data_IF_216429381082
#
_entry.id   IF_216429381082
#
_cell.length_a   1.000
_cell.length_b   1.000
_cell.length_c   1.000
_cell.angle_alpha   90.00
_cell.angle_beta   90.00
_cell.angle_gamma   90.00
#
_symmetry.space_group_name_H-M   'P 1'
#
loop_
_entity.id
_entity.type
_entity.pdbx_description
1 polymer ?
#
# COMPACT_ATOMS: atom_id res chain seq x y z
N UNK A 1 60.94 15.74 13.55
CA UNK A 1 60.00 15.95 12.79
C UNK A 1 58.90 16.22 14.21
N UNK A 2 57.77 17.42 13.38
CA UNK A 2 57.56 18.17 14.70
C UNK A 2 55.42 17.75 14.40
N UNK A 3 54.65 17.64 15.21
CA UNK A 3 53.37 17.35 15.15
C UNK A 3 52.72 18.80 14.49
N UNK A 4 51.68 18.79 13.52
CA UNK A 4 51.26 19.92 13.15
C UNK A 4 50.02 20.58 13.99
N UNK A 5 50.07 21.38 14.75
CA UNK A 5 49.10 22.07 15.34
C UNK A 5 48.79 22.84 14.51
N UNK A 6 47.93 23.23 13.70
CA UNK A 6 47.23 24.47 13.24
C UNK A 6 45.68 25.17 14.19
N UNK A 7 45.95 26.55 14.64
CA UNK A 7 45.43 26.77 15.47
C UNK A 7 43.94 27.64 14.67
N UNK A 8 42.88 26.80 15.33
CA UNK A 8 41.81 27.58 15.07
C UNK A 8 41.50 28.82 16.25
N UNK A 9 41.68 30.17 15.65
CA UNK A 9 40.86 30.95 16.74
C UNK A 9 40.83 32.41 15.91
N UNK A 10 39.07 32.41 15.76
CA UNK A 10 38.20 33.69 14.82
C UNK A 10 36.83 33.10 15.56
N UNK A 11 36.73 34.32 16.55
CA UNK A 11 35.44 34.03 17.45
C UNK A 11 34.90 35.42 16.92
N UNK A 12 33.99 35.94 16.54
CA UNK A 12 33.52 37.12 16.36
C UNK A 12 31.54 37.04 16.71
N UNK A 13 31.82 37.12 17.88
CA UNK A 13 30.33 37.80 18.49
C UNK A 13 29.02 37.76 18.00
N UNK A 14 27.89 37.44 19.10
CA UNK A 14 26.17 37.75 18.49
C UNK A 14 26.35 38.80 18.36
N UNK A 15 25.34 38.90 17.15
CA UNK A 15 24.00 40.21 16.89
C UNK A 15 23.26 39.62 17.32
N UNK A 16 22.50 40.63 18.44
CA UNK A 16 21.17 40.24 18.52
C UNK A 16 20.50 41.90 18.27
N UNK A 17 19.70 42.33 17.09
CA UNK A 17 18.47 43.24 17.22
C UNK A 17 17.27 42.64 17.17
N UNK A 18 16.91 42.63 18.75
CA UNK A 18 15.39 42.82 18.75
C UNK A 18 14.51 42.91 18.49
N UNK A 19 12.72 42.56 18.95
CA UNK A 19 11.33 42.67 18.22
C UNK A 19 11.05 44.88 17.93
N UNK A 20 10.91 44.90 17.22
CA UNK A 20 9.98 46.30 16.67
C UNK A 20 9.06 45.88 16.39
N UNK A 21 7.66 45.49 17.16
CA UNK A 21 6.46 45.60 16.54
C UNK A 21 6.02 47.00 16.52
N UNK A 22 5.24 47.50 15.73
CA UNK A 22 4.24 48.53 15.05
C UNK A 22 2.72 48.07 15.28
N UNK A 23 2.45 48.52 16.46
CA UNK A 23 0.76 48.43 16.85
C UNK A 23 0.08 49.26 16.00
N UNK A 24 -0.75 48.74 14.99
CA UNK A 24 -1.66 49.39 14.10
C UNK A 24 -3.62 49.21 14.65
N UNK A 25 -3.59 50.37 15.04
CA UNK A 25 -4.73 50.55 15.53
C UNK A 25 -5.92 51.14 14.66
N UNK A 26 -6.62 50.31 14.03
CA UNK A 26 -7.57 50.73 13.07
C UNK A 26 -9.16 50.50 13.40
N UNK A 27 -10.17 51.32 13.70
CA UNK A 27 -11.66 51.75 13.89
C UNK A 27 -12.33 51.08 12.95
N UNK A 28 -13.65 50.87 13.72
CA UNK A 28 -14.43 49.26 13.18
C UNK A 28 -15.30 50.31 11.80
N UNK A 29 -15.70 49.39 11.09
CA UNK A 29 -16.60 49.91 10.21
C UNK A 29 -17.14 48.74 9.36
N UNK A 30 -18.18 48.35 9.65
CA UNK A 30 -19.07 46.88 8.63
C UNK A 30 -19.73 47.31 7.36
N UNK A 31 -20.36 47.25 6.32
CA UNK A 31 -20.99 45.75 6.92
C UNK A 31 -21.18 44.80 5.34
N UNK A 32 -20.99 43.71 5.79
CA UNK A 32 -21.62 42.93 4.61
C UNK A 32 -20.74 41.96 3.73
N UNK A 33 -20.45 40.92 3.61
CA UNK A 33 -19.95 39.57 3.36
C UNK A 33 -20.37 38.36 3.77
N UNK A 34 -21.99 37.92 3.55
CA UNK A 34 -22.66 36.71 4.05
C UNK A 34 -21.87 35.57 2.98
N UNK A 35 -20.88 35.22 3.84
CA UNK A 35 -19.91 33.75 3.99
C UNK A 35 -21.54 32.72 3.74
N UNK A 36 -21.30 31.74 2.89
CA UNK A 36 -22.22 30.62 2.54
C UNK A 36 -21.66 29.68 3.70
N UNK A 37 -22.11 28.89 4.53
CA UNK A 37 -22.09 28.37 5.44
C UNK A 37 -20.90 27.01 5.02
N UNK A 38 -19.77 26.61 5.48
CA UNK A 38 -18.47 26.41 5.01
C UNK A 38 -19.62 24.44 4.35
N UNK A 39 -18.69 24.58 3.32
CA UNK A 39 -18.13 22.69 2.73
C UNK A 39 -18.80 21.88 4.23
N UNK A 40 -19.84 21.40 3.94
CA UNK A 40 -20.27 19.94 4.50
C UNK A 40 -18.90 18.90 3.80
N UNK A 41 -18.49 17.99 5.03
CA UNK A 41 -17.56 16.83 4.07
C UNK A 41 -18.57 16.02 2.88
N UNK A 42 -18.61 16.61 1.70
CA UNK A 42 -18.69 15.65 0.43
C UNK A 42 -17.79 14.63 0.22
N UNK A 43 -17.64 13.73 1.32
CA UNK A 43 -17.43 11.86 1.25
C UNK A 43 -18.51 11.64 0.78
N UNK A 44 -19.35 12.14 0.06
CA UNK A 44 -20.11 10.94 -0.86
C UNK A 44 -19.43 10.87 -2.61
N UNK A 45 -18.61 9.62 -2.29
CA UNK A 45 -18.20 9.66 -3.58
C UNK A 45 -18.64 9.37 -4.72
N UNK A 46 -18.43 10.10 -5.80
CA UNK A 46 -19.25 9.58 -7.09
C UNK A 46 -19.48 7.79 -7.49
N UNK A 47 -20.40 7.41 -7.73
CA UNK A 47 -20.06 5.64 -8.28
C UNK A 47 -19.22 5.92 -9.34
N UNK A 48 -17.99 5.15 -9.44
CA UNK A 48 -17.37 4.63 -10.23
C UNK A 48 -16.13 5.46 -10.74
N UNK A 49 -15.60 5.86 -9.81
CA UNK A 49 -13.76 6.48 -10.08
C UNK A 49 -12.93 5.40 -9.54
N UNK A 50 -12.37 4.40 -10.18
CA UNK A 50 -11.65 3.54 -9.38
C UNK A 50 -10.06 4.57 -9.14
N UNK A 51 -9.59 4.84 -8.11
CA UNK A 51 -7.93 5.47 -7.89
C UNK A 51 -7.29 4.14 -7.97
N UNK A 52 -6.02 5.23 -8.68
CA UNK A 52 -4.68 4.67 -9.52
C UNK A 52 -4.33 3.64 -8.19
N UNK A 53 -4.10 2.65 -9.13
CA UNK A 53 -2.90 1.17 -8.50
C UNK A 53 -2.14 1.91 -7.76
N UNK A 54 -2.12 1.87 -6.26
CA UNK A 54 -0.76 2.00 -5.59
C UNK A 54 0.58 1.12 -6.24
N UNK A 55 2.17 1.40 -6.06
CA UNK A 55 2.99 1.04 -6.23
C UNK A 55 3.24 -0.08 -5.03
N UNK A 56 3.80 -1.18 -5.79
CA UNK A 56 4.18 -1.80 -4.96
C UNK A 56 3.78 -3.47 -5.46
N UNK A 57 3.73 -4.32 -4.75
CA UNK A 57 3.84 -6.20 -4.54
C UNK A 57 2.26 -6.49 -5.31
N UNK A 58 1.20 -5.60 -5.22
CA UNK A 58 -0.36 -5.46 -5.57
C UNK A 58 -0.22 -5.73 -7.25
N UNK A 59 0.29 -4.50 -7.35
CA UNK A 59 0.32 -3.76 -8.88
C UNK A 59 1.49 -4.69 -9.47
N UNK A 60 2.58 -5.29 -9.23
CA UNK A 60 3.46 -6.33 -9.72
C UNK A 60 2.80 -7.40 -10.39
N UNK A 61 1.94 -8.10 -8.70
CA UNK A 61 0.80 -9.16 -9.19
C UNK A 61 -0.30 -8.70 -9.95
N UNK A 62 -0.60 -7.56 -10.21
CA UNK A 62 -1.88 -7.33 -11.86
C UNK A 62 -1.18 -7.48 -12.53
N UNK A 63 0.25 -6.32 -12.94
CA UNK A 63 1.14 -6.39 -13.90
C UNK A 63 1.57 -8.30 -14.51
N UNK A 64 1.53 -8.63 -13.46
CA UNK A 64 1.99 -10.42 -14.06
C UNK A 64 0.82 -10.87 -14.33
N UNK A 65 -0.41 -11.02 -13.78
CA UNK A 65 -1.56 -11.71 -14.20
C UNK A 65 -1.82 -11.24 -15.34
N UNK A 66 -1.69 -10.04 -15.91
CA UNK A 66 -2.10 -9.16 -17.65
C UNK A 66 -1.15 -9.68 -18.53
N UNK A 67 0.14 -10.33 -18.24
CA UNK A 67 1.25 -11.07 -18.81
C UNK A 67 1.35 -12.28 -19.12
N UNK A 68 0.71 -13.27 -17.57
CA UNK A 68 0.49 -14.46 -17.34
C UNK A 68 -0.46 -14.78 -16.98
N UNK A 69 -1.73 -14.96 -17.64
CA UNK A 69 -2.85 -15.04 -16.73
C UNK A 69 -3.29 -16.36 -16.18
N UNK A 70 -2.81 -17.85 -16.75
CA UNK A 70 -2.78 -18.68 -16.72
C UNK A 70 -1.73 -19.25 -15.38
N UNK A 71 -0.90 -18.53 -14.59
CA UNK A 71 -0.09 -18.40 -13.67
C UNK A 71 -1.36 -17.81 -12.87
N UNK A 72 -1.68 -16.70 -13.00
CA UNK A 72 -1.93 -15.53 -12.09
C UNK A 72 -3.30 -16.16 -11.78
N UNK A 73 -4.21 -16.66 -12.63
CA UNK A 73 -5.53 -17.88 -12.27
C UNK A 73 -5.47 -19.34 -10.99
N UNK A 74 -4.13 -19.71 -11.32
CA UNK A 74 -3.88 -20.66 -10.53
C UNK A 74 -3.45 -20.23 -9.28
N UNK A 75 -2.22 -18.87 -8.95
CA UNK A 75 -1.79 -18.63 -8.01
C UNK A 75 -2.21 -17.63 -6.95
N UNK A 76 -3.32 -16.62 -7.18
CA UNK A 76 -3.50 -15.84 -6.97
C UNK A 76 -4.61 -15.27 -6.89
N UNK A 77 -5.38 -15.24 -5.58
CA UNK A 77 -6.62 -14.81 -5.62
C UNK A 77 -6.91 -13.49 -5.01
N UNK A 78 -8.26 -12.78 -4.81
CA UNK A 78 -8.48 -11.68 -4.45
C UNK A 78 -8.34 -11.54 -2.92
N UNK A 79 -8.24 -12.36 -1.91
CA UNK A 79 -8.54 -12.05 -0.51
C UNK A 79 -6.48 -11.73 -0.26
N UNK A 80 -5.73 -12.48 -1.53
CA UNK A 80 -3.98 -11.51 -1.45
C UNK A 80 -4.14 -9.76 -1.87
N UNK A 81 -5.24 -9.32 -2.06
CA UNK A 81 -5.06 -7.91 -2.32
C UNK A 81 -5.54 -7.07 -1.38
N UNK A 82 -5.28 -6.28 -0.77
CA UNK A 82 -5.86 -5.35 0.47
C UNK A 82 -6.69 -3.68 -0.63
N UNK A 83 -5.63 -3.47 -1.52
CA UNK A 83 -6.34 -2.37 -2.22
C UNK A 83 -7.59 -2.82 -2.93
N UNK A 84 -8.41 -2.17 -3.05
CA UNK A 84 -10.05 -2.47 -3.50
C UNK A 84 -9.78 -2.35 -5.40
N UNK A 85 -8.75 -1.26 -5.94
CA UNK A 85 -8.82 -1.48 -7.24
C UNK A 85 -7.67 -2.38 -7.49
N UNK A 86 -6.75 -2.77 -7.56
CA UNK A 86 -5.97 -4.09 -7.31
C UNK A 86 -6.95 -5.60 -7.41
N UNK A 87 -7.75 -5.35 -6.30
CA UNK A 87 -8.40 -6.70 -6.24
C UNK A 87 -9.92 -6.50 -7.17
N UNK A 88 -10.45 -5.75 -7.57
CA UNK A 88 -11.35 -5.64 -8.63
C UNK A 88 -10.51 -5.94 -10.40
N UNK A 89 -9.34 -4.96 -10.43
CA UNK A 89 -8.44 -5.60 -11.55
C UNK A 89 -8.27 -7.31 -11.69
N UNK A 90 -7.95 -8.38 -10.38
CA UNK A 90 -7.92 -9.69 -10.69
C UNK A 90 -8.87 -10.15 -10.69
N UNK A 91 -9.89 -9.73 -9.92
CA UNK A 91 -11.43 -10.23 -10.68
C UNK A 91 -12.28 -9.97 -11.34
N UNK A 92 -12.02 -8.77 -12.45
CA UNK A 92 -11.99 -9.02 -13.95
C UNK A 92 -11.30 -9.57 -15.05
N UNK A 93 -9.80 -9.93 -14.56
CA UNK A 93 -8.91 -10.65 -15.50
C UNK A 93 -8.95 -11.91 -15.60
N UNK A 94 -9.77 -12.89 -13.83
CA UNK A 94 -10.11 -13.87 -13.71
C UNK A 94 -11.26 -14.17 -14.45
N UNK A 95 -13.01 -13.01 -14.53
CA UNK A 95 -13.86 -13.41 -14.63
C UNK A 95 -14.05 -13.44 -16.77
N UNK A 96 -13.24 -12.62 -17.14
CA UNK A 96 -12.98 -12.87 -18.34
C UNK A 96 -11.74 -13.64 -19.14
N UNK A 97 -11.49 -13.76 -18.59
CA UNK A 97 -10.26 -15.35 -19.08
C UNK A 97 -8.87 -14.55 -19.81
N UNK A 98 -9.35 -13.16 -20.37
CA UNK A 98 -7.91 -12.54 -21.24
C UNK A 98 -7.89 -11.21 -20.97
N UNK A 99 -6.51 -10.33 -21.30
CA UNK A 99 -6.78 -8.82 -21.27
C UNK A 99 -7.94 -8.14 -22.06
N UNK A 100 -7.95 -9.01 -22.99
CA UNK A 100 -8.94 -8.28 -24.34
C UNK A 100 -10.55 -7.89 -24.01
N UNK A 101 -10.48 -9.28 -22.90
CA UNK A 101 -12.02 -9.04 -22.86
C UNK A 101 -12.47 -8.38 -21.86
N UNK A 102 -11.48 -7.96 -20.29
CA UNK A 102 -10.94 -7.10 -19.75
C UNK A 102 -11.76 -5.85 -19.85
N UNK A 103 -10.26 -5.38 -20.87
CA UNK A 103 -10.53 -4.30 -21.21
C UNK A 103 -11.52 -3.37 -22.03
N UNK A 104 -12.43 -4.65 -23.06
CA UNK A 104 -13.40 -4.73 -23.61
C UNK A 104 -15.10 -4.40 -22.49
N UNK A 105 -15.00 -5.02 -21.51
CA UNK A 105 -16.23 -5.39 -20.46
C UNK A 105 -15.95 -4.79 -19.07
N UNK A 106 -14.86 -4.15 -18.82
CA UNK A 106 -13.70 -3.40 -18.05
C UNK A 106 -14.38 -1.82 -17.79
N UNK A 107 -14.79 -1.05 -16.47
CA UNK A 107 -14.89 -0.11 -16.05
C UNK A 107 -13.75 0.72 -16.97
N UNK A 108 -13.94 1.84 -17.75
CA UNK A 108 -12.77 2.69 -18.77
C UNK A 108 -11.50 3.02 -17.96
N UNK A 109 -11.69 3.19 -16.99
CA UNK A 109 -10.50 4.10 -15.88
C UNK A 109 -9.55 2.57 -15.54
N UNK A 110 -10.50 1.62 -15.34
CA UNK A 110 -9.46 0.13 -15.29
C UNK A 110 -9.39 -0.50 -15.88
N UNK A 111 -9.44 -0.56 -17.53
CA UNK A 111 -9.41 -0.69 -18.73
C UNK A 111 -7.77 0.19 -19.14
N UNK A 112 -8.06 1.24 -19.32
CA UNK A 112 -6.62 2.00 -19.03
C UNK A 112 -5.63 1.75 -18.21
N UNK A 113 -5.53 1.28 -17.00
CA UNK A 113 -4.81 0.87 -16.27
C UNK A 113 -4.02 -0.37 -16.50
N UNK A 114 -5.11 -1.43 -16.84
CA UNK A 114 -5.10 -2.84 -17.79
C UNK A 114 -4.01 -2.31 -18.62
N UNK A 115 -4.22 -1.81 -19.61
CA UNK A 115 -3.56 -1.69 -21.19
C UNK A 115 -2.27 -0.89 -20.98
N UNK A 116 -2.04 -0.03 -19.84
CA UNK A 116 -0.80 -0.07 -19.27
C UNK A 116 0.65 -0.48 -18.94
N UNK A 117 -0.31 -1.25 -18.00
CA UNK A 117 0.45 -2.64 -17.57
C UNK A 117 0.79 -3.49 -18.44
N UNK A 118 0.18 -3.90 -19.57
CA UNK A 118 0.53 -5.37 -20.27
C UNK A 118 1.10 -4.28 -21.31
N UNK A 119 1.84 -3.05 -21.34
CA UNK A 119 3.05 -3.10 -22.52
C UNK A 119 4.26 -2.99 -21.42
N UNK A 120 4.15 -3.22 -20.01
CA UNK A 120 5.37 -3.29 -19.59
C UNK A 120 5.52 -4.59 -18.81
N UNK A 121 6.80 -4.73 -19.86
CA UNK A 121 7.67 -6.17 -19.45
C UNK A 121 7.64 -6.44 -17.93
N UNK A 122 7.98 -7.79 -17.78
CA UNK A 122 8.04 -8.51 -16.94
C UNK A 122 9.18 -9.33 -16.70
N UNK A 123 10.00 -8.66 -16.27
CA UNK A 123 11.34 -9.05 -16.33
C UNK A 123 11.20 -10.24 -14.65
N UNK A 124 10.65 -10.20 -13.45
CA UNK A 124 10.62 -10.69 -12.39
C UNK A 124 10.03 -11.83 -12.29
N UNK A 125 10.42 -12.74 -11.46
CA UNK A 125 10.52 -14.46 -11.53
C UNK A 125 8.69 -13.97 -10.73
N UNK A 126 7.88 -14.88 -11.45
CA UNK A 126 6.28 -14.86 -10.82
C UNK A 126 6.32 -15.67 -9.53
N UNK A 127 7.43 -16.63 -8.94
CA UNK A 127 7.26 -17.00 -7.97
C UNK A 127 7.95 -15.58 -6.84
N UNK A 128 8.57 -14.37 -7.17
CA UNK A 128 9.28 -13.32 -6.20
C UNK A 128 7.79 -12.38 -6.19
N UNK A 129 6.75 -11.89 -7.70
CA UNK A 129 5.86 -11.49 -7.36
C UNK A 129 5.16 -12.61 -6.03
N UNK A 130 4.36 -13.11 -6.32
CA UNK A 130 3.71 -14.40 -5.20
C UNK A 130 4.16 -14.23 -3.78
N UNK A 131 5.85 -14.49 -3.34
CA UNK A 131 6.14 -14.03 -2.38
C UNK A 131 6.49 -13.02 -1.23
N UNK A 132 6.53 -11.87 -2.62
CA UNK A 132 6.37 -10.30 -1.82
C UNK A 132 4.57 -10.38 -1.71
N UNK A 133 3.97 -10.70 -2.67
CA UNK A 133 2.48 -10.30 -2.35
C UNK A 133 1.67 -11.19 -1.30
N UNK A 134 2.24 -12.02 -1.06
CA UNK A 134 1.83 -13.21 0.35
C UNK A 134 2.28 -12.67 1.73
N UNK A 135 3.98 -12.03 1.42
CA UNK A 135 4.26 -11.47 3.11
C UNK A 135 3.86 -10.06 2.94
N UNK A 136 3.42 -9.36 2.35
CA UNK A 136 2.76 -7.83 2.77
C UNK A 136 0.89 -8.48 3.14
N UNK A 137 0.00 -9.33 2.26
CA UNK A 137 -0.27 -9.06 2.64
C UNK A 137 -0.51 -10.79 4.40
N UNK A 138 0.02 -11.11 4.62
CA UNK A 138 0.15 -11.74 5.89
C UNK A 138 0.79 -10.16 7.18
N UNK A 139 1.74 -9.70 6.53
CA UNK A 139 1.38 -8.64 7.71
C UNK A 139 0.46 -7.90 7.90
N UNK A 140 -0.39 -7.66 6.74
CA UNK A 140 -1.60 -6.87 7.57
C UNK A 140 -2.55 -7.58 8.30
N UNK A 141 -2.67 -9.10 7.78
CA UNK A 141 -3.16 -9.68 8.54
C UNK A 141 -2.92 -10.16 10.35
N UNK A 142 -1.35 -10.21 10.26
CA UNK A 142 -0.47 -10.44 11.58
C UNK A 142 -1.45 -8.73 12.26
N UNK A 143 -1.05 -7.80 11.47
CA UNK A 143 -1.57 -6.74 12.51
C UNK A 143 -3.03 -6.41 13.04
N UNK A 144 -3.68 -7.37 12.14
CA UNK A 144 -5.24 -7.21 12.34
C UNK A 144 -5.46 -8.26 13.76
N UNK A 145 -4.66 -9.47 13.38
CA UNK A 145 -4.39 -10.36 14.61
C UNK A 145 -4.26 -9.96 15.58
N UNK A 146 -3.41 -9.44 15.75
CA UNK A 146 -2.19 -8.03 17.22
C UNK A 146 -3.27 -7.03 17.74
N UNK A 147 -4.19 -6.64 16.92
CA UNK A 147 -4.79 -5.37 17.15
C UNK A 147 -6.69 -6.40 17.77
N UNK A 148 -6.65 -7.29 17.20
CA UNK A 148 -7.88 -8.46 17.64
C UNK A 148 -7.44 -8.74 18.99
N UNK A 149 -6.33 -9.59 19.02
CA UNK A 149 -6.04 -10.03 20.78
C UNK A 149 -5.74 -8.67 21.50
N UNK A 150 -5.38 -7.70 21.64
CA UNK A 150 -5.30 -6.84 22.01
C UNK A 150 -7.13 -5.87 22.91
N UNK A 151 -7.75 -6.09 22.25
CA UNK A 151 -9.23 -5.58 22.41
C UNK A 151 -9.83 -7.40 23.32
N UNK A 152 -9.06 -8.27 22.85
CA UNK A 152 -10.42 -9.29 23.63
C UNK A 152 -10.61 -9.94 24.76
N UNK A 153 -10.86 -9.96 25.36
CA UNK A 153 -11.52 -11.06 26.32
C UNK A 153 -10.52 -12.28 26.82
N UNK A 154 -10.31 -13.08 25.57
CA UNK A 154 -9.19 -14.01 25.55
C UNK A 154 -8.07 -13.72 24.59
N UNK A 155 -6.64 -13.36 24.97
CA UNK A 155 -6.06 -13.00 23.64
C UNK A 155 -5.42 -14.16 23.25
N UNK A 156 -5.27 -15.40 24.27
CA UNK A 156 -4.59 -17.01 23.75
C UNK A 156 -4.95 -17.65 22.63
N UNK A 157 -6.49 -17.19 22.16
CA UNK A 157 -7.08 -17.76 20.61
C UNK A 157 -5.95 -16.88 19.58
N UNK A 158 -6.06 -15.87 19.72
CA UNK A 158 -4.83 -15.28 18.72
C UNK A 158 -3.43 -15.70 18.46
N UNK A 159 -2.84 -16.23 19.65
CA UNK A 159 -1.56 -16.45 19.94
C UNK A 159 -0.53 -17.68 18.56
N UNK A 160 -1.29 -18.50 18.38
CA UNK A 160 -1.05 -20.09 17.34
C UNK A 160 -0.82 -18.98 16.09
N UNK A 161 -1.85 -18.57 15.56
CA UNK A 161 -2.26 -17.29 14.11
C UNK A 161 -1.00 -16.71 14.13
N UNK A 162 -0.83 -15.67 15.49
CA UNK A 162 0.23 -14.46 15.77
C UNK A 162 1.74 -15.69 15.63
N UNK A 163 2.09 -16.02 16.40
CA UNK A 163 3.37 -17.31 16.57
C UNK A 163 3.80 -18.05 14.65
N UNK A 164 2.56 -18.43 14.10
CA UNK A 164 2.80 -18.85 12.14
C UNK A 164 2.91 -17.52 11.36
N UNK A 165 2.43 -16.84 11.90
CA UNK A 165 2.64 -15.93 10.21
C UNK A 165 3.74 -15.11 10.78
N UNK A 166 4.41 -15.05 11.73
CA UNK A 166 5.61 -14.43 12.34
C UNK A 166 7.05 -15.43 11.91
N UNK A 167 6.54 -16.46 12.48
CA UNK A 167 7.73 -17.72 11.79
C UNK A 167 7.53 -17.35 9.97
N UNK A 168 6.47 -18.04 9.84
CA UNK A 168 6.80 -18.39 8.25
C UNK A 168 6.67 -16.95 7.59
N UNK A 169 6.61 -15.49 7.53
CA UNK A 169 7.14 -14.44 6.88
C UNK A 169 8.71 -14.58 7.53
N UNK A 170 9.30 -15.22 8.45
CA UNK A 170 10.91 -14.70 8.63
C UNK A 170 11.69 -16.21 7.33
N UNK A 171 10.73 -17.03 7.32
CA UNK A 171 10.95 -18.45 6.51
C UNK A 171 10.76 -18.23 5.06
N UNK A 172 10.44 -17.51 4.69
CA UNK A 172 9.82 -16.72 3.45
C UNK A 172 10.81 -16.25 2.99
N UNK A 173 11.81 -14.71 3.56
CA UNK A 173 12.70 -13.67 3.47
C UNK A 173 13.96 -14.77 3.55
N UNK A 174 13.78 -15.70 4.13
CA UNK A 174 15.47 -16.68 4.23
C UNK A 174 15.19 -17.38 3.54
N UNK A 175 14.30 -18.15 2.89
CA UNK A 175 14.30 -19.14 1.92
C UNK A 175 14.11 -18.91 0.52
N UNK A 176 13.16 -17.45 0.69
CA UNK A 176 13.13 -16.99 -1.23
C UNK A 176 11.43 -17.21 -1.31
N UNK A 177 11.35 -16.58 -2.44
CA UNK A 177 9.90 -17.19 -3.28
C UNK A 177 9.50 -17.92 -3.57
N UNK A 178 10.54 -19.15 -4.03
CA UNK A 178 10.37 -20.05 -4.73
C UNK A 178 10.05 -21.06 -3.86
N UNK A 179 9.89 -21.08 -2.64
CA UNK A 179 10.19 -22.01 -1.32
C UNK A 179 8.61 -22.72 -1.46
N UNK A 180 8.11 -24.14 -0.84
CA UNK A 180 6.94 -24.51 -0.49
C UNK A 180 6.02 -23.71 0.70
N UNK A 181 7.16 -23.19 1.32
CA UNK A 181 7.04 -22.20 2.17
C UNK A 181 5.89 -21.07 2.13
N UNK A 182 6.13 -20.43 0.84
CA UNK A 182 5.24 -19.44 0.09
C UNK A 182 3.51 -19.83 -0.58
N UNK A 183 3.33 -21.44 -0.69
CA UNK A 183 2.45 -21.74 -1.12
C UNK A 183 1.79 -21.72 0.01
N UNK A 184 2.08 -22.63 1.41
CA UNK A 184 2.29 -22.67 2.73
C UNK A 184 0.84 -21.65 2.76
N UNK A 185 2.02 -20.57 2.99
CA UNK A 185 1.36 -18.85 3.25
C UNK A 185 0.62 -18.37 2.77
N UNK A 186 0.14 -18.85 1.20
CA UNK A 186 -0.83 -18.62 0.08
C UNK A 186 -1.94 -19.01 0.77
N UNK A 187 -1.87 -20.40 1.21
CA UNK A 187 -3.02 -21.24 1.62
C UNK A 187 -3.61 -20.82 2.66
N UNK A 188 -2.69 -20.95 3.69
CA UNK A 188 -3.83 -20.17 5.18
C UNK A 188 -3.89 -18.89 5.32
N UNK A 189 -3.74 -17.89 4.21
CA UNK A 189 -3.85 -16.72 4.16
C UNK A 189 -5.59 -16.74 3.28
N UNK A 190 -5.46 -17.54 2.44
CA UNK A 190 -6.88 -18.01 2.12
C UNK A 190 -8.05 -18.65 3.20
N UNK A 191 -7.21 -19.66 3.53
CA UNK A 191 -8.29 -20.30 4.64
C UNK A 191 -8.46 -19.04 5.96
N UNK A 192 -7.89 -18.32 6.11
CA UNK A 192 -8.15 -17.31 7.13
C UNK A 192 -8.91 -16.13 6.60
N UNK A 193 -8.67 -15.48 5.68
CA UNK A 193 -9.93 -14.29 4.74
C UNK A 193 -11.03 -14.76 4.30
N UNK A 194 -11.71 -16.13 4.14
CA UNK A 194 -12.16 -16.79 3.03
C UNK A 194 -13.69 -16.57 4.40
#
# INVERSE_FOLDING_TARGET
PEPNEHARSGDPGPRDPGPTDPVIDHAPGDPGTSLPPGSGPEASGAPGVFAPMPHGAEREAIRLAVNRPDLAATAMGPELFEDPTCRAALELLVSTGSLAEAVAQGPPELAEELSRLSVEDVVVEPTDVLGRLATEAARVELAELERAARASEDPLEYSSAISYLKVTIEEVRRHGAGSEIVWELVDWLRSSRA
#
